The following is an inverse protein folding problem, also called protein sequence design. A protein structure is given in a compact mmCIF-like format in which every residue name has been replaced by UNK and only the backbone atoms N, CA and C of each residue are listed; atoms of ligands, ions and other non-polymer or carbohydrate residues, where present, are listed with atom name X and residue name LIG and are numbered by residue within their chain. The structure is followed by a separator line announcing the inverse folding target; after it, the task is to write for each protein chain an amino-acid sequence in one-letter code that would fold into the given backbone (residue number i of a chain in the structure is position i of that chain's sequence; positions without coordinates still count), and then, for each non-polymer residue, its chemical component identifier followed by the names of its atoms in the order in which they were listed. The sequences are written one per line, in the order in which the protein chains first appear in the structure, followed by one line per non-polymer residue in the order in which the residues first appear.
data_IF_068721199658
#
_entry.id   IF_068721199658
#
_cell.length_a   1.000
_cell.length_b   1.000
_cell.length_c   1.000
_cell.angle_alpha   90.00
_cell.angle_beta   90.00
_cell.angle_gamma   90.00
#
_symmetry.space_group_name_H-M   'P 1'
#
loop_
_entity.id
_entity.type
_entity.pdbx_description
1 polymer ?
#
# COMPACT_ATOMS: atom_id res chain seq x y z
N UNK A 1 0.07 8.13 15.31
CA UNK A 1 0.55 7.04 14.27
C UNK A 1 -0.48 5.60 14.26
N UNK A 2 -0.75 5.62 13.32
CA UNK A 2 -2.10 4.69 13.23
C UNK A 2 -1.17 3.43 13.09
N UNK A 3 -1.50 2.35 14.20
CA UNK A 3 -1.24 0.76 14.74
C UNK A 3 -1.37 0.26 13.17
N UNK A 4 -1.13 -0.67 12.13
CA UNK A 4 -1.45 -0.98 11.26
C UNK A 4 -1.56 -2.72 11.71
N UNK A 5 -2.97 -2.91 12.14
CA UNK A 5 -3.54 -3.88 12.94
C UNK A 5 -3.08 -5.30 12.10
N UNK A 6 -1.67 -6.46 12.27
CA UNK A 6 -1.32 -7.89 11.80
C UNK A 6 -2.58 -8.37 12.09
N UNK A 7 -3.65 -8.58 11.21
CA UNK A 7 -4.54 -9.27 11.77
C UNK A 7 -4.39 -10.75 11.40
N UNK A 8 -3.35 -11.19 10.75
CA UNK A 8 -3.35 -12.73 9.74
C UNK A 8 -2.18 -13.31 10.82
N UNK A 9 -1.87 -14.30 11.17
CA UNK A 9 -1.10 -15.15 11.97
C UNK A 9 0.17 -15.24 10.68
N UNK A 10 0.42 -15.05 9.40
CA UNK A 10 1.24 -15.19 8.77
C UNK A 10 2.16 -13.72 8.17
N UNK A 11 3.30 -13.42 8.66
CA UNK A 11 4.46 -11.90 8.62
C UNK A 11 3.87 -11.11 7.64
N UNK A 12 3.34 -9.79 7.81
CA UNK A 12 2.95 -9.36 6.49
C UNK A 12 4.02 -7.95 6.08
N UNK A 13 4.56 -8.62 4.45
CA UNK A 13 5.64 -7.89 4.14
C UNK A 13 5.68 -7.45 2.39
N UNK A 14 5.51 -6.23 1.75
CA UNK A 14 5.33 -6.37 0.25
C UNK A 14 6.17 -7.32 -0.34
N UNK A 15 6.28 -7.36 -1.18
CA UNK A 15 7.01 -8.43 -2.52
C UNK A 15 7.80 -7.76 -2.90
N UNK A 16 8.94 -8.25 -3.07
CA UNK A 16 10.32 -7.46 -3.29
C UNK A 16 10.74 -6.34 -2.47
N UNK A 17 10.36 -6.22 -1.47
CA UNK A 17 11.16 -5.56 -0.48
C UNK A 17 11.56 -5.70 0.17
N UNK A 18 13.31 -5.82 0.60
CA UNK A 18 13.95 -6.28 1.30
C UNK A 18 14.29 -5.79 2.80
N UNK A 19 13.53 -6.43 3.33
CA UNK A 19 13.94 -5.70 5.30
C UNK A 19 15.19 -5.74 5.77
N UNK A 20 16.00 -6.90 5.68
CA UNK A 20 17.25 -6.78 5.81
C UNK A 20 18.09 -5.87 5.49
N UNK A 21 18.09 -5.18 4.98
CA UNK A 21 19.33 -4.26 4.15
C UNK A 21 20.15 -3.06 5.21
N UNK A 22 21.20 -3.43 5.42
CA UNK A 22 22.27 -2.70 6.34
C UNK A 22 22.05 -1.63 5.82
N UNK A 23 21.41 -0.58 5.05
CA UNK A 23 21.09 0.77 4.18
C UNK A 23 20.16 1.13 5.09
N UNK A 24 19.49 0.52 5.77
CA UNK A 24 18.71 1.46 6.42
C UNK A 24 18.46 0.36 8.02
N UNK A 25 19.27 0.15 8.26
CA UNK A 25 19.46 -0.47 9.64
C UNK A 25 19.62 0.73 10.85
N UNK A 26 18.64 1.16 11.94
CA UNK A 26 18.51 2.00 12.33
C UNK A 26 17.57 3.10 12.12
N UNK A 27 17.17 3.20 10.80
CA UNK A 27 16.66 4.18 9.96
C UNK A 27 15.04 3.83 10.73
N UNK A 28 14.45 5.40 11.37
CA UNK A 28 12.76 5.01 11.52
C UNK A 28 12.06 4.27 10.27
N UNK A 29 12.21 4.81 9.05
CA UNK A 29 11.39 4.13 7.98
C UNK A 29 12.30 3.29 7.26
N UNK A 30 11.88 2.67 6.96
CA UNK A 30 12.49 1.31 6.45
C UNK A 30 11.96 1.22 4.21
N UNK A 31 12.30 0.80 3.86
CA UNK A 31 12.15 0.57 2.34
C UNK A 31 10.39 0.23 1.88
N UNK A 32 9.51 0.80 1.63
CA UNK A 32 8.35 1.16 1.02
C UNK A 32 8.60 1.02 -0.36
N UNK A 33 7.86 -0.07 -1.19
CA UNK A 33 7.67 -0.35 -2.59
C UNK A 33 5.80 0.96 -2.84
N UNK A 34 5.68 1.70 -3.69
CA UNK A 34 5.01 2.38 -4.47
C UNK A 34 4.96 2.78 -5.38
N UNK A 35 3.90 2.69 -6.73
CA UNK A 35 4.27 2.92 -8.01
C UNK A 35 3.37 3.96 -8.31
N UNK A 36 3.20 4.59 -9.39
CA UNK A 36 2.20 5.25 -10.12
C UNK A 36 1.17 4.83 -11.51
N UNK A 37 0.11 4.63 -10.68
CA UNK A 37 -1.08 4.05 -11.35
C UNK A 37 -1.09 5.03 -12.82
N UNK A 38 -0.51 5.87 -13.14
CA UNK A 38 -0.86 6.55 -14.40
C UNK A 38 -2.78 7.23 -14.50
N UNK A 39 -2.88 7.45 -15.82
CA UNK A 39 -4.61 7.84 -15.92
C UNK A 39 -4.80 9.43 -15.35
N UNK A 40 -3.74 9.72 -14.95
CA UNK A 40 -3.74 10.98 -14.34
C UNK A 40 -4.27 11.52 -12.57
N UNK A 41 -4.24 10.10 -12.34
CA UNK A 41 -4.15 10.06 -10.74
C UNK A 41 -2.77 10.12 -10.34
N UNK A 42 -2.36 11.22 -9.11
CA UNK A 42 -1.40 10.83 -8.40
C UNK A 42 -1.33 9.59 -7.13
N UNK A 43 -0.63 9.50 -6.92
CA UNK A 43 -0.24 8.41 -5.90
C UNK A 43 -0.55 9.60 -4.37
N UNK A 44 -0.82 8.95 -3.38
CA UNK A 44 -1.40 9.27 -2.34
C UNK A 44 -0.74 9.53 -1.93
N UNK A 45 -0.40 10.55 -0.66
CA UNK A 45 0.87 10.82 0.58
C UNK A 45 0.34 9.82 1.31
N UNK A 46 -0.90 9.17 1.89
CA UNK A 46 -0.51 8.09 2.95
C UNK A 46 0.24 6.93 2.37
N UNK A 47 -0.41 6.56 0.83
CA UNK A 47 0.26 5.35 0.40
C UNK A 47 1.75 5.34 0.24
N UNK A 48 2.73 6.45 0.86
CA UNK A 48 4.42 6.78 -0.01
C UNK A 48 4.37 6.36 1.87
N UNK A 49 3.93 7.06 2.78
CA UNK A 49 4.50 7.16 4.21
C UNK A 49 3.49 6.23 5.29
N UNK A 50 2.44 5.89 4.56
CA UNK A 50 2.08 4.70 5.00
C UNK A 50 3.09 2.93 5.86
N UNK A 51 2.40 2.27 6.84
CA UNK A 51 3.04 1.28 7.04
C UNK A 51 2.14 0.00 6.95
N UNK A 52 1.11 0.26 6.19
CA UNK A 52 0.03 -0.87 6.04
C UNK A 52 0.61 -2.35 4.59
N UNK A 53 0.25 -3.42 4.73
CA UNK A 53 0.67 -4.07 3.62
C UNK A 53 -0.64 -4.64 3.09
N UNK A 54 -1.51 -3.72 2.19
CA UNK A 54 -2.07 -4.46 1.21
C UNK A 54 -1.64 -4.72 -0.23
N UNK A 55 -2.32 -6.56 -0.39
CA UNK A 55 -1.77 -6.58 -1.66
C UNK A 55 -3.05 -5.95 -2.65
N UNK A 56 -4.22 -5.77 -2.51
CA UNK A 56 -4.92 -5.53 -3.00
C UNK A 56 -4.83 -3.76 -3.97
N UNK A 57 -4.05 -3.03 -2.77
CA UNK A 57 -4.18 -1.70 -3.14
C UNK A 57 -3.42 -1.43 -4.69
N UNK A 58 -4.01 -0.82 -5.19
CA UNK A 58 -3.38 -0.67 -6.49
C UNK A 58 -1.84 0.47 -6.57
N UNK A 59 -1.70 1.21 -5.59
CA UNK A 59 -0.46 1.96 -5.17
C UNK A 59 0.95 1.29 -4.47
N UNK A 60 0.80 0.56 -4.13
CA UNK A 60 1.59 -0.63 -3.12
C UNK A 60 1.45 -1.68 -3.24
N UNK A 61 1.08 -2.71 -4.25
CA UNK A 61 0.21 -3.94 -4.62
C UNK A 61 0.63 -3.94 -5.87
N UNK A 62 0.89 -5.10 -6.37
CA UNK A 62 1.22 -5.71 -7.56
C UNK A 62 -0.09 -5.99 -8.68
N UNK A 63 -1.02 -4.65 -8.15
CA UNK A 63 -2.23 -4.92 -9.40
C UNK A 63 -2.29 -3.57 -10.09
N UNK A 64 -2.89 -3.63 -11.54
CA UNK A 64 -2.64 -2.35 -12.62
C UNK A 64 -3.94 -2.32 -12.72
N UNK A 65 -4.72 -1.03 -13.08
CA UNK A 65 -5.86 -0.50 -13.10
C UNK A 65 -5.51 -0.30 -14.34
N UNK A 66 -7.06 -0.87 -15.20
CA UNK A 66 -7.45 -1.56 -16.66
C UNK A 66 -8.80 -1.14 -16.61
N UNK A 67 -8.83 -0.42 -18.09
CA UNK A 67 -10.49 -0.36 -18.45
C UNK A 67 -11.15 0.68 -18.00
N UNK A 68 -12.27 0.86 -17.87
CA UNK A 68 -13.38 1.86 -17.52
C UNK A 68 -13.35 2.78 -16.33
N UNK A 69 -13.33 3.54 -15.92
CA UNK A 69 -13.03 4.67 -14.86
C UNK A 69 -14.57 4.78 -14.81
N UNK A 70 -15.46 4.69 -13.62
CA UNK A 70 -16.52 5.00 -13.50
C UNK A 70 -16.33 6.00 -12.08
N UNK A 71 -17.59 7.10 -12.20
CA UNK A 71 -17.67 7.60 -11.07
C UNK A 71 -19.00 7.58 -9.93
N UNK A 72 -19.03 7.69 -8.95
CA UNK A 72 -20.63 7.41 -8.27
C UNK A 72 -20.69 7.09 -6.55
N UNK A 73 -21.52 7.27 -6.37
CA UNK A 73 -21.83 7.72 -4.73
C UNK A 73 -21.80 6.53 -3.45
N UNK A 74 -21.11 6.82 -2.45
CA UNK A 74 -20.80 5.26 -1.21
C UNK A 74 -22.28 5.10 -0.87
N UNK A 75 -22.85 4.27 -0.51
CA UNK A 75 -23.91 3.45 0.05
C UNK A 75 -23.52 2.97 1.38
N UNK A 76 -22.33 2.59 1.70
CA UNK A 76 -22.36 2.48 3.06
C UNK A 76 -20.57 1.24 3.31
N UNK A 77 -19.93 1.57 4.38
CA UNK A 77 -18.87 0.88 4.12
C UNK A 77 -18.80 0.04 5.62
N UNK A 78 -19.68 -1.33 5.53
CA UNK A 78 -20.11 -2.46 6.33
C UNK A 78 -18.94 -3.08 6.32
N UNK A 79 -18.30 -3.54 4.77
CA UNK A 79 -17.61 -4.47 4.89
C UNK A 79 -16.26 -4.87 4.83
N UNK A 80 -15.39 -5.59 5.24
CA UNK A 80 -14.09 -5.22 5.55
C UNK A 80 -13.30 -6.44 4.89
#
# INVERSE_FOLDING_TARGET
MEHVDQTEKAYQKQQGVFLASKKFAGKKKGPRFYKEVGLGFKTPKSAIEGQYVDKKCPFTGNISIRGRILKGVVLSTKMK
#
